data_IF_125375431407
#
_entry.id   IF_125375431407
#
_cell.length_a   1.000
_cell.length_b   1.000
_cell.length_c   1.000
_cell.angle_alpha   90.00
_cell.angle_beta   90.00
_cell.angle_gamma   90.00
#
_symmetry.space_group_name_H-M   'P 1'
#
loop_
_entity.id
_entity.type
_entity.pdbx_description
1 polymer ?
#
# COMPACT_ATOMS: atom_id res chain seq x y z
N UNK A 1 6.29 9.87 2.04
CA UNK A 1 5.06 9.29 2.62
C UNK A 1 5.22 8.01 0.57
N UNK A 2 4.92 7.16 1.40
CA UNK A 2 5.38 6.01 0.51
C UNK A 2 3.81 5.48 0.49
N UNK A 3 3.23 5.38 -0.35
CA UNK A 3 2.14 4.43 -0.34
C UNK A 3 2.02 3.18 -0.89
N UNK A 4 1.48 2.00 -0.03
CA UNK A 4 1.85 0.72 -1.15
C UNK A 4 0.58 -0.28 -0.23
N UNK A 5 0.66 -1.47 -0.81
CA UNK A 5 -0.36 -2.58 -0.67
C UNK A 5 -1.17 -3.08 -1.19
N UNK A 6 -0.99 -4.56 -2.13
CA UNK A 6 -2.53 -5.27 -2.25
C UNK A 6 -2.17 -7.03 -2.21
N UNK A 7 -3.14 -7.41 -1.86
CA UNK A 7 -3.28 -8.95 -2.08
C UNK A 7 -4.51 -9.02 -2.37
N UNK A 8 -4.85 -10.27 -3.37
CA UNK A 8 -6.42 -10.80 -3.29
C UNK A 8 -7.37 -11.00 -2.02
N UNK A 9 -6.37 -11.74 -0.82
CA UNK A 9 -6.94 -11.85 0.55
C UNK A 9 -7.12 -10.35 1.53
N UNK A 10 -6.77 -9.87 1.19
CA UNK A 10 -6.40 -8.42 1.99
C UNK A 10 -7.67 -7.44 1.48
N UNK A 11 -8.33 -7.78 0.47
CA UNK A 11 -9.35 -6.81 -0.35
C UNK A 11 -10.51 -6.32 0.72
N UNK A 12 -10.46 -5.05 0.95
CA UNK A 12 -11.96 -4.66 1.34
C UNK A 12 -12.85 -4.92 1.13
N UNK A 13 -14.01 -5.19 2.02
CA UNK A 13 -15.11 -6.33 1.70
C UNK A 13 -16.08 -4.77 2.96
N UNK A 14 -17.73 -5.13 2.21
CA UNK A 14 -18.85 -4.97 3.15
C UNK A 14 -19.25 -5.89 3.91
N UNK A 15 -19.17 -6.12 4.93
CA UNK A 15 -19.96 -6.97 5.96
C UNK A 15 -21.29 -6.53 6.59
N UNK A 16 -22.02 -6.95 7.65
CA UNK A 16 -23.10 -6.60 7.84
C UNK A 16 -23.23 -4.61 8.02
N UNK A 17 -24.45 -4.34 7.50
CA UNK A 17 -24.91 -3.03 7.46
C UNK A 17 -24.10 -2.36 6.04
N UNK A 18 -23.23 -1.30 6.87
CA UNK A 18 -22.33 -0.59 6.75
C UNK A 18 -20.53 -0.76 6.54
N UNK A 19 -20.64 -1.83 7.58
CA UNK A 19 -19.14 -2.28 8.04
C UNK A 19 -18.04 -2.54 7.01
N UNK A 20 -16.88 -1.64 6.77
CA UNK A 20 -15.77 -1.43 5.69
C UNK A 20 -14.59 -2.03 6.43
N UNK A 21 -14.14 -3.45 6.44
CA UNK A 21 -13.04 -3.99 6.49
C UNK A 21 -12.05 -4.82 5.55
N UNK A 22 -10.83 -5.06 5.88
CA UNK A 22 -9.52 -5.61 4.92
C UNK A 22 -8.61 -5.59 5.60
N UNK A 23 -7.19 -5.90 5.28
CA UNK A 23 -6.06 -6.06 5.54
C UNK A 23 -4.83 -4.89 4.43
N UNK A 24 -4.89 -3.67 5.27
CA UNK A 24 -3.64 -2.61 5.13
C UNK A 24 -2.46 -2.92 4.83
N UNK A 25 -2.23 -4.23 5.58
CA UNK A 25 -0.79 -4.96 4.68
C UNK A 25 -0.81 -5.87 5.15
N UNK A 26 0.02 -7.03 4.22
CA UNK A 26 0.03 -8.55 5.05
C UNK A 26 0.98 -9.04 4.88
N UNK A 27 1.50 -9.66 5.98
CA UNK A 27 2.88 -9.81 6.51
C UNK A 27 3.71 -10.51 5.03
N UNK A 28 4.81 -10.41 5.26
CA UNK A 28 5.73 -11.95 4.14
C UNK A 28 5.65 -12.32 3.24
N UNK A 29 4.37 -11.35 2.43
CA UNK A 29 4.06 -11.41 1.08
C UNK A 29 5.20 -10.15 0.25
N UNK A 30 5.95 -10.93 -0.88
CA UNK A 30 6.34 -9.80 -2.10
C UNK A 30 5.04 -9.36 -2.48
N UNK A 31 5.51 -7.56 -2.38
CA UNK A 31 4.69 -6.83 -3.80
C UNK A 31 5.48 -7.04 -4.50
N UNK A 32 4.29 -6.45 -5.84
CA UNK A 32 4.87 -6.21 -7.04
C UNK A 32 6.26 -5.63 -6.99
N UNK A 33 6.68 -5.45 -8.24
CA UNK A 33 7.58 -4.45 -8.81
C UNK A 33 7.00 -3.05 -8.81
N UNK A 34 7.38 -2.21 -7.32
CA UNK A 34 7.10 -1.25 -7.06
C UNK A 34 8.54 -0.54 -8.07
N UNK A 35 8.11 0.99 -8.29
CA UNK A 35 8.96 1.86 -8.72
C UNK A 35 9.65 3.11 -8.11
N UNK A 36 10.22 3.29 -7.76
CA UNK A 36 11.06 4.30 -6.81
C UNK A 36 12.00 5.36 -7.98
N UNK A 37 10.85 6.80 -7.99
CA UNK A 37 11.28 7.69 -9.09
C UNK A 37 12.23 8.21 -8.49
N UNK A 38 12.51 8.88 -7.54
CA UNK A 38 14.04 9.37 -6.86
C UNK A 38 15.16 8.71 -7.20
N UNK A 39 15.30 7.77 -6.80
CA UNK A 39 16.26 6.61 -6.89
C UNK A 39 16.77 5.82 -8.64
N UNK A 40 15.56 6.05 -9.58
CA UNK A 40 15.10 5.59 -10.80
C UNK A 40 15.54 3.80 -10.54
N UNK A 41 15.24 3.28 -9.83
CA UNK A 41 15.07 2.20 -9.84
C UNK A 41 13.49 0.88 -9.33
N UNK A 42 13.65 0.12 -9.82
CA UNK A 42 12.30 -0.77 -9.84
C UNK A 42 12.61 -2.07 -8.39
N UNK A 43 11.87 -1.99 -7.76
CA UNK A 43 12.05 -3.18 -6.56
C UNK A 43 10.81 -3.89 -5.79
N UNK A 44 10.97 -5.32 -5.70
CA UNK A 44 10.24 -5.78 -4.72
C UNK A 44 10.08 -5.07 -3.29
N UNK A 45 9.11 -4.92 -2.71
CA UNK A 45 8.85 -5.15 -0.99
C UNK A 45 8.46 -6.16 -0.48
N UNK A 46 8.49 -6.17 0.83
CA UNK A 46 8.39 -7.32 2.08
C UNK A 46 7.75 -7.02 2.90
N UNK A 47 6.83 -6.64 3.47
CA UNK A 47 6.61 -6.42 4.98
C UNK A 47 6.58 -7.20 6.01
N UNK A 48 8.06 -7.31 6.60
CA UNK A 48 8.52 -8.39 7.31
C UNK A 48 7.18 -8.69 8.66
N UNK A 49 6.67 -9.85 9.49
CA UNK A 49 5.98 -9.97 10.97
C UNK A 49 7.00 -9.13 11.65
N UNK A 50 6.37 -8.31 12.34
CA UNK A 50 6.83 -7.73 13.90
C UNK A 50 7.80 -6.65 12.81
N UNK A 51 7.56 -5.40 11.84
CA UNK A 51 7.48 -4.68 11.08
C UNK A 51 6.42 -3.41 11.78
N UNK A 52 5.14 -4.27 12.16
CA UNK A 52 4.52 -2.93 12.70
C UNK A 52 3.98 -3.61 14.26
N UNK A 53 3.80 -2.65 15.38
CA UNK A 53 3.69 -3.00 16.95
C UNK A 53 2.63 -2.39 17.18
N UNK A 54 1.49 -2.92 18.32
CA UNK A 54 0.72 -2.58 18.76
C UNK A 54 1.37 -1.64 19.68
N UNK A 55 2.55 -1.08 19.98
CA UNK A 55 2.89 0.39 20.33
C UNK A 55 2.91 1.33 19.02
N UNK A 56 3.43 1.22 18.28
CA UNK A 56 3.27 1.84 16.61
C UNK A 56 1.79 2.40 16.75
N UNK A 57 0.76 1.46 16.45
CA UNK A 57 -0.54 1.99 16.32
C UNK A 57 -0.74 2.81 17.20
N UNK A 58 -0.89 2.16 18.93
CA UNK A 58 -1.21 3.32 19.82
C UNK A 58 -0.65 4.34 19.97
N UNK A 59 1.09 5.30 19.32
CA UNK A 59 1.19 6.34 19.23
C UNK A 59 1.24 6.76 17.92
N UNK A 60 0.16 6.22 16.79
CA UNK A 60 -0.07 6.84 15.64
C UNK A 60 -1.32 7.04 15.15
N UNK A 61 -1.56 8.78 14.45
CA UNK A 61 -2.65 8.80 13.74
C UNK A 61 -2.61 8.34 12.51
N UNK A 62 -3.51 7.76 12.50
CA UNK A 62 -3.93 7.00 11.22
C UNK A 62 -5.48 7.24 10.62
N UNK A 63 -5.42 7.38 9.53
CA UNK A 63 -6.76 7.74 8.90
C UNK A 63 -7.00 6.93 8.03
N UNK A 64 -8.43 6.14 7.97
CA UNK A 64 -8.68 5.70 6.78
C UNK A 64 -9.08 6.51 5.70
N UNK A 65 -8.67 6.58 4.46
CA UNK A 65 -8.76 7.55 3.60
C UNK A 65 -9.55 6.62 2.30
N UNK A 66 -10.44 7.72 1.20
CA UNK A 66 -10.24 6.61 0.19
C UNK A 66 -9.52 6.97 -0.78
N UNK A 67 -8.93 6.28 -1.67
CA UNK A 67 -7.87 6.80 -2.05
C UNK A 67 -6.94 7.45 -1.94
N UNK A 68 -6.07 7.52 -0.66
CA UNK A 68 -5.33 7.93 -0.12
C UNK A 68 -5.74 9.90 -0.19
N UNK A 69 -6.81 10.10 -0.93
CA UNK A 69 -7.32 11.60 -0.97
C UNK A 69 -7.33 11.80 1.10
N UNK A 70 -6.35 12.59 1.54
CA UNK A 70 -6.80 13.17 2.73
C UNK A 70 -8.15 14.38 2.61
N UNK A 71 -8.60 14.73 1.75
CA UNK A 71 -9.69 15.30 1.78
C UNK A 71 -11.54 14.31 1.44
N UNK A 72 -11.02 13.04 1.46
CA UNK A 72 -11.92 12.03 1.46
C UNK A 72 -11.68 11.01 2.48
N UNK A 73 -11.86 11.77 3.93
CA UNK A 73 -11.80 10.90 5.13
C UNK A 73 -12.42 10.24 5.27
N UNK A 74 -12.16 8.42 5.73
CA UNK A 74 -13.95 7.75 6.05
C UNK A 74 -13.60 7.37 7.61
N UNK A 75 -12.72 7.28 8.16
CA UNK A 75 -12.72 6.89 9.43
C UNK A 75 -10.85 7.32 10.09
N UNK A 76 -10.80 7.49 11.50
CA UNK A 76 -10.32 7.90 12.39
C UNK A 76 -9.69 6.64 13.33
N UNK A 77 -7.98 6.11 13.51
CA UNK A 77 -7.37 5.83 15.08
C UNK A 77 -6.65 6.88 15.04
N UNK A 78 -6.83 7.97 16.43
CA UNK A 78 -5.50 8.61 16.74
C UNK A 78 -5.07 7.63 17.98
N UNK A 79 -4.23 7.27 18.27
CA UNK A 79 -3.78 6.77 19.37
C UNK A 79 -4.27 5.77 19.62
N UNK A 80 -4.84 4.80 19.04
CA UNK A 80 -5.32 3.65 19.47
C UNK A 80 -7.11 3.60 19.86
N UNK A 81 -7.48 4.94 19.55
CA UNK A 81 -8.66 5.22 20.14
C UNK A 81 -9.49 6.01 18.52
N UNK A 82 -10.86 5.97 18.12
CA UNK A 82 -11.35 6.69 17.31
C UNK A 82 -12.69 5.65 16.40
N UNK A 83 -13.30 5.87 15.63
CA UNK A 83 -13.66 4.90 14.43
C UNK A 83 -13.02 4.08 13.66
N UNK A 84 -11.96 4.28 13.62
CA UNK A 84 -11.09 3.08 13.14
C UNK A 84 -10.47 1.94 14.02
N UNK A 85 -10.91 0.56 13.49
CA UNK A 85 -10.12 0.02 14.63
C UNK A 85 -9.26 -0.66 13.61
N UNK A 86 -8.14 -1.03 14.17
CA UNK A 86 -7.13 -1.67 13.59
C UNK A 86 -6.31 -2.55 14.61
N UNK A 87 -6.35 -4.02 13.90
CA UNK A 87 -5.82 -5.07 15.07
C UNK A 87 -4.88 -6.14 13.98
N UNK A 88 -3.39 -6.12 14.99
CA UNK A 88 -2.90 -7.21 13.96
C UNK A 88 -2.63 -8.58 14.47
N UNK A 89 -2.70 -9.43 13.65
CA UNK A 89 -2.96 -10.98 13.72
C UNK A 89 -1.48 -11.42 12.68
N UNK A 90 -1.91 -13.17 12.41
CA UNK A 90 -0.38 -13.78 12.11
C UNK A 90 -0.60 -13.36 10.57
N UNK A 91 -1.70 -12.87 10.05
CA UNK A 91 -1.43 -12.41 8.50
C UNK A 91 -1.23 -11.15 8.24
N UNK A 92 -1.89 -10.24 9.08
CA UNK A 92 -1.59 -8.71 8.58
C UNK A 92 -1.98 -7.79 9.37
N UNK A 93 -2.10 -6.84 9.09
CA UNK A 93 -2.34 -5.35 9.87
C UNK A 93 -4.54 -5.27 9.01
N UNK A 94 -5.03 -5.65 9.81
CA UNK A 94 -6.35 -5.42 9.68
C UNK A 94 -7.03 -4.14 9.87
N UNK A 95 -7.92 -3.81 9.32
CA UNK A 95 -8.57 -2.42 9.52
C UNK A 95 -10.07 -2.65 9.60
N UNK A 96 -10.83 -1.51 10.15
CA UNK A 96 -12.40 -2.11 10.33
C UNK A 96 -12.87 -0.69 10.61
N UNK A 97 -14.04 -0.09 10.41
CA UNK A 97 -15.00 1.09 10.38
C UNK A 97 -16.12 1.00 9.70
N UNK A 98 -16.99 1.51 10.74
CA UNK A 98 -18.59 1.58 10.05
C UNK A 98 -18.30 3.02 9.13
N UNK A 99 -18.79 2.99 7.73
CA UNK A 99 -18.47 3.84 6.99
C UNK A 99 -19.82 5.13 7.42
N UNK A 100 -19.09 5.72 7.05
CA UNK A 100 -20.00 6.94 7.71
C UNK A 100 -21.28 7.70 6.87
N UNK A 101 -21.89 8.12 7.33
CA UNK A 101 -23.50 8.37 6.59
C UNK A 101 -22.65 9.62 5.82
N UNK A 102 -21.76 9.32 5.11
CA UNK A 102 -21.51 10.75 4.55
C UNK A 102 -21.56 10.38 2.58
N UNK A 103 -21.35 11.54 1.61
CA UNK A 103 -21.50 11.29 0.03
C UNK A 103 -20.19 10.49 0.19
N UNK A 104 -18.89 10.35 0.46
CA UNK A 104 -17.69 9.56 0.25
C UNK A 104 -17.99 7.91 1.05
N UNK A 105 -18.75 8.11 2.20
CA UNK A 105 -19.00 6.28 2.31
C UNK A 105 -19.77 6.12 2.05
N UNK A 106 -20.97 6.43 1.10
CA UNK A 106 -21.50 5.89 0.18
C UNK A 106 -21.26 5.72 -0.67
N UNK A 107 -20.49 6.37 -1.65
CA UNK A 107 -19.79 5.89 -2.48
C UNK A 107 -18.54 4.79 -2.16
N UNK A 108 -17.66 4.87 -0.74
CA UNK A 108 -16.92 3.32 -0.25
C UNK A 108 -17.91 2.25 -0.88
N UNK A 109 -18.87 2.07 0.14
CA UNK A 109 -19.76 1.22 0.28
C UNK A 109 -20.34 0.70 -1.51
N UNK A 110 -21.01 1.18 -2.16
CA UNK A 110 -21.55 1.02 -3.32
C UNK A 110 -20.26 0.52 -4.00
N UNK A 111 -19.00 1.32 -4.28
CA UNK A 111 -17.51 0.89 -4.80
C UNK A 111 -17.05 -0.27 -4.69
N UNK A 112 -16.89 -0.85 -2.96
CA UNK A 112 -16.16 -1.77 -2.55
C UNK A 112 -17.42 -2.94 -3.13
N UNK A 113 -18.40 -2.71 -3.01
CA UNK A 113 -20.19 -4.33 -2.79
C UNK A 113 -19.84 -4.48 -4.12
N UNK A 114 -19.58 -3.47 -5.53
CA UNK A 114 -19.34 -3.65 -6.24
C UNK A 114 -18.10 -4.68 -7.53
N UNK A 115 -17.33 -4.59 -6.36
CA UNK A 115 -15.63 -4.52 -6.74
C UNK A 115 -15.10 -3.60 -7.78
N UNK A 116 -15.80 -2.47 -7.75
CA UNK A 116 -14.97 -1.49 -8.50
C UNK A 116 -14.00 -0.79 -7.67
N UNK A 117 -13.77 -1.02 -6.16
CA UNK A 117 -12.51 -0.83 -5.18
C UNK A 117 -12.29 -2.32 -4.71
N UNK A 118 -11.31 -2.86 -4.86
CA UNK A 118 -11.24 -3.97 -5.06
C UNK A 118 -9.79 -4.34 -3.59
N UNK A 119 -9.10 -2.92 -3.68
CA UNK A 119 -7.34 -2.87 -3.15
C UNK A 119 -7.69 -2.84 -1.64
N UNK A 120 -6.57 -2.98 -0.81
CA UNK A 120 -6.73 -2.18 -0.07
C UNK A 120 -4.63 -1.47 0.06
N UNK A 121 -4.38 -0.19 0.75
CA UNK A 121 -2.89 0.44 0.65
C UNK A 121 -3.12 0.77 2.24
N UNK A 122 -1.87 1.21 2.33
CA UNK A 122 -1.30 1.96 3.17
C UNK A 122 -0.03 3.19 3.30
N UNK A 123 -0.26 3.98 3.95
CA UNK A 123 1.28 5.01 3.65
C UNK A 123 1.83 5.26 5.26
N UNK A 124 3.55 4.76 4.83
CA UNK A 124 4.08 4.85 6.17
C UNK A 124 5.33 6.05 6.07
N UNK A 125 6.37 5.80 6.83
CA UNK A 125 7.53 6.50 6.80
C UNK A 125 8.54 5.15 7.73
N UNK A 126 9.63 5.16 7.22
CA UNK A 126 10.83 4.70 8.20
C UNK A 126 11.95 5.52 7.87
N UNK A 127 13.29 5.09 8.60
CA UNK A 127 14.25 5.97 8.63
C UNK A 127 15.24 5.14 7.10
N UNK A 128 15.56 4.74 5.83
CA UNK A 128 16.31 3.89 5.38
C UNK A 128 17.49 4.12 5.25
N UNK A 129 17.76 4.63 6.25
CA UNK A 129 19.52 4.48 6.46
C UNK A 129 19.69 3.53 7.79
N UNK A 130 18.51 3.15 8.32
CA UNK A 130 18.76 2.07 9.49
C UNK A 130 18.94 1.10 8.69
N UNK A 131 19.62 0.17 8.71
CA UNK A 131 19.89 -1.13 8.16
C UNK A 131 19.36 -2.49 9.49
N UNK A 132 18.84 -1.84 10.33
CA UNK A 132 18.25 -2.80 11.15
C UNK A 132 16.56 -2.44 11.21
N UNK A 133 15.81 -1.43 10.24
CA UNK A 133 14.63 -1.09 9.94
C UNK A 133 14.51 -1.61 8.32
N UNK A 134 15.33 -1.32 7.36
CA UNK A 134 15.09 -2.05 6.28
C UNK A 134 16.53 -3.09 5.79
N UNK A 135 16.39 -3.39 4.48
CA UNK A 135 17.51 -4.48 4.11
C UNK A 135 17.08 -4.42 2.33
N UNK A 136 18.08 -4.05 1.35
CA UNK A 136 18.41 -4.50 0.55
C UNK A 136 18.45 -5.47 0.01
N UNK A 137 18.34 -6.60 -0.94
CA UNK A 137 19.21 -7.97 -1.82
C UNK A 137 18.64 -7.89 -3.09
N UNK A 138 19.39 -8.79 -3.75
CA UNK A 138 19.14 -8.75 -5.19
C UNK A 138 18.22 -10.25 -5.48
N UNK A 139 16.97 -10.14 -5.70
CA UNK A 139 16.56 -11.68 -5.95
C UNK A 139 15.65 -11.68 -7.52
N UNK A 140 16.45 -12.82 -8.34
CA UNK A 140 16.16 -12.77 -9.67
C UNK A 140 16.27 -11.61 -10.50
N UNK A 141 17.32 -10.82 -10.29
CA UNK A 141 17.73 -9.61 -11.40
C UNK A 141 16.72 -8.37 -10.77
N UNK A 142 16.24 -8.42 -9.61
CA UNK A 142 15.05 -7.30 -9.12
C UNK A 142 15.75 -6.88 -7.64
N UNK A 143 15.59 -5.75 -6.90
CA UNK A 143 16.02 -5.56 -5.81
C UNK A 143 14.99 -5.75 -4.63
N UNK A 144 14.69 -6.48 -3.76
CA UNK A 144 13.97 -6.97 -2.82
C UNK A 144 14.67 -5.79 -1.65
N UNK A 145 13.79 -5.27 -1.18
CA UNK A 145 13.72 -4.86 -0.23
C UNK A 145 12.62 -4.70 1.04
N UNK A 146 13.34 -5.15 2.19
CA UNK A 146 12.59 -6.07 2.97
C UNK A 146 12.82 -4.93 4.44
N UNK A 147 11.49 -4.80 4.72
CA UNK A 147 11.10 -3.95 5.90
C UNK A 147 10.90 -5.12 6.77
N UNK A 148 11.72 -4.67 8.38
CA UNK A 148 12.03 -5.23 9.15
C UNK A 148 11.03 -4.02 10.70
N UNK A 149 11.04 -2.41 10.03
CA UNK A 149 10.28 -1.74 11.23
C UNK A 149 9.61 -0.71 10.72
N UNK A 150 8.66 -0.86 11.25
CA UNK A 150 8.27 1.00 10.94
C UNK A 150 8.05 2.00 11.92
N UNK A 151 8.10 3.18 11.51
CA UNK A 151 8.63 4.42 12.53
C UNK A 151 7.09 4.98 12.30
N UNK A 152 6.09 4.85 11.65
CA UNK A 152 4.80 5.84 11.14
C UNK A 152 3.81 5.26 10.32
N UNK A 153 2.49 5.10 10.47
CA UNK A 153 1.81 4.61 9.59
C UNK A 153 0.73 6.00 9.80
N UNK A 154 0.69 6.44 8.32
CA UNK A 154 -0.11 7.93 8.74
C UNK A 154 -1.81 7.82 7.98
N UNK A 155 -1.85 6.66 7.33
CA UNK A 155 -3.56 5.88 6.64
C UNK A 155 -3.24 4.89 6.50
N UNK A 156 -4.74 4.54 5.57
CA UNK A 156 -4.64 3.14 5.08
C UNK A 156 -6.35 3.56 4.74
N UNK A 157 -5.90 3.05 3.08
CA UNK A 157 -6.84 3.00 2.45
C UNK A 157 -7.79 2.05 1.48
N UNK A 158 -8.86 1.86 1.60
CA UNK A 158 -9.51 0.95 0.36
C UNK A 158 -8.80 2.01 -1.06
N UNK A 159 -8.88 1.27 -2.38
CA UNK A 159 -8.46 2.01 -3.56
C UNK A 159 -8.62 1.71 -4.59
N UNK A 160 -9.02 1.99 -5.82
CA UNK A 160 -9.34 1.51 -6.95
C UNK A 160 -8.59 0.90 -7.34
N UNK A 161 -7.11 1.80 -7.96
CA UNK A 161 -6.07 0.79 -8.22
C UNK A 161 -5.21 0.82 -7.21
N UNK A 162 -5.49 -0.18 -6.50
CA UNK A 162 -3.88 -0.88 -5.69
C UNK A 162 -2.82 -1.02 -6.42
N UNK A 163 -1.89 -0.88 -5.59
CA UNK A 163 -0.28 -1.28 -6.54
C UNK A 163 -0.27 -2.24 -7.09
N UNK A 164 -1.48 -3.18 -6.82
CA UNK A 164 -1.35 -4.51 -8.01
C UNK A 164 -2.61 -4.66 -8.66
N UNK A 165 -2.85 -5.16 -10.03
CA UNK A 165 -3.96 -5.93 -10.55
C UNK A 165 -3.24 -7.19 -11.25
N UNK A 166 -4.05 -8.19 -10.76
CA UNK A 166 -3.37 -9.78 -11.35
C UNK A 166 -3.48 -9.51 -13.04
N UNK A 167 -2.38 -9.78 -13.39
CA UNK A 167 -1.68 -10.04 -14.61
C UNK A 167 -1.42 -8.42 -15.12
N UNK A 168 -0.29 -8.23 -15.43
CA UNK A 168 0.43 -7.20 -15.96
C UNK A 168 0.51 -5.67 -15.54
N UNK A 169 1.72 -5.63 -15.14
CA UNK A 169 2.63 -4.40 -14.69
C UNK A 169 1.69 -3.29 -15.98
N UNK A 170 0.77 -2.59 -15.52
CA UNK A 170 0.22 -1.94 -16.23
C UNK A 170 1.27 -0.27 -17.05
N UNK A 171 1.32 -1.08 -18.38
CA UNK A 171 2.10 -0.20 -19.40
C UNK A 171 2.38 0.99 -19.08
N UNK A 172 1.04 1.49 -18.37
CA UNK A 172 0.83 2.96 -18.52
C UNK A 172 1.66 3.23 -17.50
N UNK A 173 1.91 3.14 -16.21
CA UNK A 173 2.78 3.82 -15.47
C UNK A 173 4.40 3.45 -15.64
N UNK A 174 4.12 2.80 -16.60
CA UNK A 174 6.09 2.35 -17.50
C UNK A 174 6.04 3.36 -18.09
N UNK A 175 5.15 3.62 -19.37
CA UNK A 175 5.14 4.39 -20.38
C UNK A 175 5.18 6.08 -20.28
N UNK A 176 4.20 6.45 -19.04
CA UNK A 176 4.56 7.37 -18.41
C UNK A 176 5.85 7.46 -17.71
N UNK A 177 6.86 6.67 -17.14
CA UNK A 177 7.82 6.88 -16.49
C UNK A 177 9.22 6.92 -17.89
N UNK A 178 8.98 5.89 -18.73
CA UNK A 178 10.06 6.10 -19.73
C UNK A 178 9.84 7.71 -20.65
N UNK A 179 8.52 7.89 -20.92
CA UNK A 179 8.22 8.98 -21.60
C UNK A 179 9.17 10.47 -20.86
N UNK A 180 8.70 10.26 -18.94
CA UNK A 180 9.55 11.24 -18.52
C UNK A 180 11.07 11.34 -18.54
N UNK A 181 11.19 9.77 -18.13
CA UNK A 181 13.08 9.63 -18.47
C UNK A 181 13.89 9.11 -19.68
N UNK A 182 13.32 9.71 -20.75
CA UNK A 182 13.69 9.90 -22.14
C UNK A 182 15.18 10.84 -21.99
N UNK A 183 14.79 12.22 -21.43
CA UNK A 183 15.38 12.72 -21.29
C UNK A 183 16.87 12.99 -20.86
N UNK A 184 17.21 11.75 -19.90
CA UNK A 184 18.77 11.76 -18.48
C UNK A 184 19.21 10.38 -18.54
N UNK A 185 18.59 9.52 -18.56
CA UNK A 185 19.22 7.95 -17.95
C UNK A 185 19.33 7.28 -19.00
N UNK A 186 20.29 6.22 -19.97
CA UNK A 186 20.00 5.56 -21.02
C UNK A 186 19.96 4.49 -19.90
N UNK A 187 20.60 4.03 -19.44
CA UNK A 187 20.51 2.11 -18.47
C UNK A 187 19.51 2.11 -17.76
N UNK A 188 18.79 3.23 -17.31
CA UNK A 188 17.70 2.69 -16.65
C UNK A 188 15.98 2.91 -17.61
N UNK A 189 16.49 3.75 -18.89
CA UNK A 189 15.76 3.44 -19.57
C UNK A 189 15.69 2.22 -20.42
N UNK A 190 16.98 1.49 -20.59
CA UNK A 190 16.82 -0.03 -20.77
C UNK A 190 16.60 -1.25 -20.07
N UNK A 191 16.85 -0.84 -18.58
CA UNK A 191 16.12 -1.80 -17.47
C UNK A 191 14.48 -1.76 -17.54
N UNK A 192 13.97 -0.80 -17.72
CA UNK A 192 12.19 -0.30 -17.97
C UNK A 192 12.08 -1.27 -19.29
N UNK A 193 12.66 -0.92 -20.29
CA UNK A 193 11.79 -1.25 -21.50
C UNK A 193 12.34 -3.03 -21.73
N UNK A 194 13.38 -3.68 -20.79
CA UNK A 194 13.56 -5.13 -20.72
C UNK A 194 12.69 -5.74 -20.04
N UNK A 195 12.10 -4.95 -18.53
CA UNK A 195 11.22 -5.66 -17.92
C UNK A 195 9.83 -5.62 -18.71
N UNK A 196 9.54 -4.31 -19.48
CA UNK A 196 8.54 -4.06 -20.52
C UNK A 196 8.12 -5.06 -21.36
N UNK A 197 9.64 -6.20 -22.00
CA UNK A 197 9.59 -7.06 -22.88
C UNK A 197 9.24 -8.57 -22.00
N UNK A 198 9.53 -8.45 -20.91
CA UNK A 198 9.19 -10.01 -20.01
C UNK A 198 7.90 -10.05 -19.25
N UNK A 199 7.00 -8.92 -19.15
CA UNK A 199 5.79 -9.43 -19.55
C UNK A 199 4.68 -9.49 -20.42
#
# INVERSE_FOLDING_TARGET
>A
MEIRSYTELGAPKVGDGRIIEGYAVVFGQESRVLYDREKQRAFVEVIEKGAITEELLRNSDVKALLDHNKQRLLARSNRGAGTLSLELDDYGLKYRFEAPSTPDGDFAVEMIKRGDIFGSSFAYALNEKDKTKVSYSMKDGILLRAVHKIDRISDISPVVDPAFYGTDVTVRSMDDAIAELSGENRDYLNELNNLRKSI
#
